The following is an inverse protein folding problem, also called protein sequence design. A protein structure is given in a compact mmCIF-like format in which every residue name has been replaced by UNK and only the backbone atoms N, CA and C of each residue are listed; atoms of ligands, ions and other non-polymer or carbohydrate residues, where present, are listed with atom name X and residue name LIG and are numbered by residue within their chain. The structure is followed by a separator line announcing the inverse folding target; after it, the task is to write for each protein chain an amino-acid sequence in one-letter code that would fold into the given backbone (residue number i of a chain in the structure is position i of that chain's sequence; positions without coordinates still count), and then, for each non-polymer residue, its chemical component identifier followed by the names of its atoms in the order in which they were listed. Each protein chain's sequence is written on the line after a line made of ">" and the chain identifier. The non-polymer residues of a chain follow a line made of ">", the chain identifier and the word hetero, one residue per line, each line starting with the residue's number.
data_IF_616352543609
#
_entry.id   IF_616352543609
#
_cell.length_a   1.000
_cell.length_b   1.000
_cell.length_c   1.000
_cell.angle_alpha   90.00
_cell.angle_beta   90.00
_cell.angle_gamma   90.00
#
_symmetry.space_group_name_H-M   'P 1'
#
loop_
_entity.id
_entity.type
_entity.pdbx_description
1 polymer ?
#
# COMPACT_ATOMS: atom_id res chain seq x y z
N UNK A 1 18.03 -13.65 -17.31
CA UNK A 1 17.18 -13.84 -15.55
C UNK A 1 17.97 -11.98 -14.97
N UNK A 2 17.36 -10.71 -15.28
CA UNK A 2 18.30 -9.95 -15.22
C UNK A 2 17.41 -8.62 -15.07
N UNK A 3 15.91 -8.67 -15.52
CA UNK A 3 14.84 -7.54 -15.53
C UNK A 3 14.18 -7.40 -14.37
N UNK A 4 13.32 -8.37 -13.79
CA UNK A 4 13.02 -8.75 -12.80
C UNK A 4 13.53 -8.19 -11.45
N UNK A 5 14.98 -8.58 -11.31
CA UNK A 5 15.37 -8.03 -9.77
C UNK A 5 15.72 -6.07 -10.55
N UNK A 6 15.73 -5.55 -11.42
CA UNK A 6 15.62 -4.31 -11.33
C UNK A 6 14.28 -3.24 -11.19
N UNK A 7 12.96 -4.46 -11.47
CA UNK A 7 11.81 -4.16 -11.17
C UNK A 7 11.45 -3.95 -9.58
N UNK A 8 11.78 -5.08 -8.99
CA UNK A 8 11.61 -5.26 -7.72
C UNK A 8 12.52 -4.41 -6.72
N UNK A 9 13.49 -3.99 -7.14
CA UNK A 9 14.37 -2.99 -6.71
C UNK A 9 13.62 -1.33 -6.72
N UNK A 10 13.27 -0.97 -8.47
CA UNK A 10 12.53 -0.12 -7.93
C UNK A 10 11.47 0.25 -7.59
N UNK A 11 10.69 -1.28 -7.56
CA UNK A 11 9.59 -1.05 -6.37
C UNK A 11 9.73 -0.81 -4.86
N UNK A 12 10.60 -1.06 -4.11
CA UNK A 12 11.66 -1.40 -3.03
C UNK A 12 11.90 0.17 -2.68
N UNK A 13 12.27 1.21 -3.59
CA UNK A 13 12.86 2.28 -3.64
C UNK A 13 11.81 3.67 -3.54
N UNK A 14 10.72 3.16 -4.60
CA UNK A 14 9.03 3.47 -4.25
C UNK A 14 8.49 3.57 -3.15
N UNK A 15 8.40 1.93 -2.19
CA UNK A 15 7.58 1.71 -1.11
C UNK A 15 8.22 2.91 -0.26
N UNK A 16 9.54 2.96 -0.23
CA UNK A 16 10.34 3.87 0.66
C UNK A 16 10.35 5.23 0.57
N UNK A 17 9.99 5.86 -0.53
CA UNK A 17 9.96 7.09 -0.81
C UNK A 17 8.51 7.37 -0.35
N UNK A 18 7.54 6.29 -0.60
CA UNK A 18 6.13 6.66 -0.12
C UNK A 18 6.25 6.31 1.64
N UNK A 19 6.52 5.54 1.52
CA UNK A 19 6.40 5.24 3.33
C UNK A 19 7.35 6.55 4.29
N UNK A 20 7.72 7.10 3.81
CA UNK A 20 8.86 8.35 3.95
C UNK A 20 7.99 9.50 4.29
N UNK A 21 7.10 9.27 2.91
CA UNK A 21 6.45 10.80 2.59
C UNK A 21 5.12 10.75 3.54
N UNK A 22 4.50 9.17 4.08
CA UNK A 22 3.44 8.77 4.80
C UNK A 22 3.76 9.11 5.96
N UNK A 23 4.81 9.16 6.83
CA UNK A 23 5.23 9.22 7.91
C UNK A 23 5.00 10.73 8.66
N UNK A 24 4.93 11.77 8.58
CA UNK A 24 5.14 13.02 8.96
C UNK A 24 3.38 12.87 8.73
N UNK A 25 2.54 12.15 8.02
CA UNK A 25 0.89 12.11 7.79
C UNK A 25 -0.01 11.25 8.38
N UNK A 26 1.07 10.27 8.98
CA UNK A 26 0.46 8.83 9.54
C UNK A 26 0.75 9.03 10.81
N UNK A 27 2.03 9.44 11.30
CA UNK A 27 2.82 9.69 12.81
C UNK A 27 3.06 8.79 13.05
N UNK A 28 3.94 7.62 11.95
CA UNK A 28 4.72 6.19 11.85
C UNK A 28 4.74 6.02 10.48
N UNK A 29 6.30 5.35 10.43
CA UNK A 29 6.69 4.95 8.64
C UNK A 29 6.01 3.67 8.02
N UNK A 30 5.23 3.31 7.60
CA UNK A 30 4.84 2.60 6.67
C UNK A 30 5.68 1.54 5.85
N UNK A 31 6.81 1.07 6.59
CA UNK A 31 7.33 0.80 5.84
C UNK A 31 7.05 -0.54 5.50
N UNK A 32 7.21 -1.13 4.92
CA UNK A 32 6.85 -2.43 3.65
C UNK A 32 7.63 -3.89 4.91
N UNK A 33 8.76 -3.55 5.46
CA UNK A 33 9.39 -4.63 6.43
C UNK A 33 9.07 -4.46 7.25
N UNK A 34 8.24 -3.72 7.96
CA UNK A 34 8.57 -3.50 10.15
C UNK A 34 7.10 -4.45 10.65
N UNK A 35 5.89 -4.25 9.80
CA UNK A 35 4.59 -4.43 10.74
C UNK A 35 3.27 -4.64 9.82
N UNK A 36 3.18 -5.46 8.76
CA UNK A 36 2.11 -5.85 8.52
C UNK A 36 1.36 -6.71 9.58
N UNK A 37 1.39 -6.31 10.69
CA UNK A 37 0.56 -7.38 11.86
C UNK A 37 -0.89 -6.90 11.24
N UNK A 38 -2.10 -7.21 12.48
CA UNK A 38 -3.45 -7.30 12.09
C UNK A 38 -3.70 -5.68 11.62
N UNK A 39 -3.17 -4.83 12.03
CA UNK A 39 -3.30 -3.54 11.26
C UNK A 39 -3.35 -3.06 9.77
N UNK A 40 -1.87 -3.93 9.49
CA UNK A 40 -1.85 -4.41 7.76
C UNK A 40 -2.98 -4.55 6.84
N UNK A 41 -3.64 -5.78 7.75
CA UNK A 41 -4.94 -6.52 7.05
C UNK A 41 -6.06 -5.89 7.21
N UNK A 42 -5.99 -5.16 8.06
CA UNK A 42 -7.33 -4.32 8.37
C UNK A 42 -7.96 -2.86 7.77
N UNK A 43 -6.28 -2.72 7.32
CA UNK A 43 -6.14 -1.29 6.35
C UNK A 43 -6.39 -1.72 4.71
N UNK A 44 -5.82 -2.76 4.42
CA UNK A 44 -6.48 -3.88 3.07
C UNK A 44 -7.98 -3.94 3.29
N UNK A 45 -8.54 -4.58 3.87
CA UNK A 45 -9.74 -5.11 3.99
C UNK A 45 -10.28 -3.36 3.77
N UNK A 46 -10.34 -2.43 4.60
CA UNK A 46 -11.07 -1.51 4.73
C UNK A 46 -10.95 -0.30 2.68
N UNK A 47 -10.06 -0.62 2.79
CA UNK A 47 -9.36 -0.31 1.14
C UNK A 47 -10.22 -0.77 0.58
N UNK A 48 -10.49 -2.11 0.64
CA UNK A 48 -11.29 -2.96 -0.95
C UNK A 48 -12.59 -2.92 -0.42
N UNK A 49 -13.25 -2.30 0.69
CA UNK A 49 -14.91 -2.02 0.71
C UNK A 49 -15.00 -0.91 0.54
N UNK A 50 -13.94 0.38 0.58
CA UNK A 50 -13.93 1.62 0.27
C UNK A 50 -14.22 1.29 -1.26
N UNK A 51 -13.35 0.80 -1.95
CA UNK A 51 -13.43 0.91 -3.20
C UNK A 51 -14.34 -0.01 -4.28
N UNK A 52 -14.87 -1.14 -3.75
CA UNK A 52 -16.10 -1.68 -3.59
C UNK A 52 -17.09 -0.72 -3.50
N UNK A 53 -17.58 -0.26 -2.81
CA UNK A 53 -18.63 0.94 -2.46
C UNK A 53 -19.20 2.19 -3.71
N UNK A 54 -17.72 2.19 -3.93
CA UNK A 54 -17.32 3.40 -5.00
C UNK A 54 -17.87 3.11 -6.49
N UNK A 55 -17.26 1.64 -6.46
CA UNK A 55 -17.70 0.92 -7.65
C UNK A 55 -19.19 0.10 -8.17
N UNK A 56 -19.61 0.16 -6.82
CA UNK A 56 -21.08 -0.77 -6.76
C UNK A 56 -22.31 1.21 -7.11
N UNK A 57 -21.47 2.40 -6.29
CA UNK A 57 -22.30 3.72 -6.58
C UNK A 57 -21.83 4.01 -7.76
N UNK A 58 -21.00 3.84 -8.69
CA UNK A 58 -20.84 3.87 -9.73
C UNK A 58 -21.17 3.44 -11.00
N UNK A 59 -21.62 2.44 -10.71
CA UNK A 59 -23.14 1.52 -11.23
C UNK A 59 -22.21 0.06 -12.02
N UNK A 60 -20.83 -0.10 -11.85
CA UNK A 60 -19.83 -0.93 -12.15
C UNK A 60 -20.27 -2.09 -12.17
N UNK A 61 -20.87 -2.48 -10.84
CA UNK A 61 -21.18 -3.95 -10.27
C UNK A 61 -22.29 -3.96 -9.54
#
# INVERSE_FOLDING_TARGET
>A
MGALERFVKSIGEIEEDLATKAEPILGFKPSSKIKRGPIGILISIICIAIVYRELSRTGVI
#
